data_IF_197867105255
#
_entry.id   IF_197867105255
#
_cell.length_a   1.000
_cell.length_b   1.000
_cell.length_c   1.000
_cell.angle_alpha   90.00
_cell.angle_beta   90.00
_cell.angle_gamma   90.00
#
_symmetry.space_group_name_H-M   'P 1'
#
loop_
_entity.id
_entity.type
_entity.pdbx_description
1 polymer ?
#
# COMPACT_ATOMS: atom_id res chain seq x y z
N UNK A 1 -7.23 3.97 12.24
CA UNK A 1 -7.01 5.34 12.59
C UNK A 1 -7.82 5.57 13.73
N UNK A 2 -7.01 6.14 14.49
CA UNK A 2 -7.78 6.76 15.44
C UNK A 2 -8.06 8.56 15.80
N UNK A 3 -9.13 8.33 16.04
CA UNK A 3 -9.95 9.95 16.13
C UNK A 3 -9.91 10.36 17.54
N UNK A 4 -8.36 10.46 17.97
CA UNK A 4 -8.43 11.09 19.55
C UNK A 4 -8.90 12.07 19.86
N UNK A 5 -9.53 13.08 19.32
CA UNK A 5 -10.21 14.45 19.92
C UNK A 5 -11.31 14.93 19.32
N UNK A 6 -11.83 14.19 19.57
CA UNK A 6 -13.55 15.33 19.74
C UNK A 6 -13.26 16.87 20.15
N UNK A 7 -13.15 17.70 19.48
CA UNK A 7 -12.99 19.00 20.46
C UNK A 7 -13.30 19.29 21.72
N UNK A 8 -12.80 19.74 22.86
CA UNK A 8 -13.22 19.79 24.22
C UNK A 8 -14.58 20.26 24.12
N UNK A 9 -15.62 19.86 24.73
CA UNK A 9 -16.68 20.37 24.92
C UNK A 9 -16.85 21.78 25.99
N UNK A 10 -16.84 23.08 25.61
CA UNK A 10 -16.96 23.88 26.67
C UNK A 10 -18.02 24.21 27.29
N UNK A 11 -18.62 24.22 28.14
CA UNK A 11 -19.83 24.40 28.84
C UNK A 11 -20.20 25.65 29.02
N UNK A 12 -21.53 26.49 28.31
CA UNK A 12 -21.37 27.29 28.24
C UNK A 12 -22.93 28.24 28.63
N UNK A 13 -23.21 26.70 29.22
CA UNK A 13 -24.66 27.11 30.41
C UNK A 13 -24.54 27.02 31.57
N UNK A 14 -25.86 27.89 32.58
CA UNK A 14 -24.85 28.15 33.75
C UNK A 14 -25.57 26.93 34.75
N UNK A 15 -25.91 25.67 34.16
CA UNK A 15 -26.29 24.76 34.78
C UNK A 15 -25.10 23.35 34.22
N UNK A 16 -24.59 23.22 34.83
CA UNK A 16 -23.82 21.75 34.49
C UNK A 16 -24.55 20.32 33.89
N UNK A 17 -24.17 19.96 33.21
CA UNK A 17 -24.99 18.87 32.55
C UNK A 17 -24.70 17.44 33.62
N UNK A 18 -25.63 16.37 33.93
CA UNK A 18 -25.16 15.12 35.21
C UNK A 18 -24.80 14.23 34.05
N UNK A 19 -23.90 14.06 32.98
CA UNK A 19 -23.72 13.48 32.03
C UNK A 19 -23.14 13.58 30.27
N UNK A 20 -23.29 12.81 29.82
CA UNK A 20 -23.14 13.19 28.10
C UNK A 20 -23.57 11.76 27.70
N UNK A 21 -24.73 11.31 26.91
CA UNK A 21 -24.38 10.42 25.98
C UNK A 21 -23.89 10.29 24.86
N UNK A 22 -22.75 9.58 24.50
CA UNK A 22 -22.20 9.52 23.04
C UNK A 22 -22.30 8.13 22.60
N UNK A 23 -23.09 8.41 21.20
CA UNK A 23 -23.36 7.72 19.95
C UNK A 23 -22.51 7.44 18.69
N UNK A 24 -22.20 6.79 18.05
CA UNK A 24 -22.41 6.46 16.64
C UNK A 24 -23.14 6.13 15.85
N UNK A 25 -23.72 6.37 15.04
CA UNK A 25 -24.56 6.22 14.16
C UNK A 25 -25.02 6.41 12.27
N UNK A 26 -25.49 5.59 12.14
CA UNK A 26 -25.81 5.91 10.23
C UNK A 26 -27.21 6.71 10.09
N UNK A 27 -27.97 6.35 11.30
CA UNK A 27 -29.06 7.15 11.59
C UNK A 27 -29.37 8.61 11.06
N UNK A 28 -30.44 9.31 10.16
CA UNK A 28 -30.49 10.60 10.45
C UNK A 28 -31.30 11.19 11.06
N UNK A 29 -32.18 10.24 12.07
CA UNK A 29 -32.52 10.51 13.33
C UNK A 29 -31.72 10.84 14.64
N UNK A 30 -31.78 11.52 15.38
CA UNK A 30 -30.66 11.25 16.38
C UNK A 30 -31.30 11.14 17.95
N UNK A 31 -33.08 11.79 17.68
CA UNK A 31 -33.40 11.51 19.03
C UNK A 31 -34.50 10.61 18.60
N UNK A 32 -35.47 10.11 20.17
CA UNK A 32 -36.47 9.36 19.75
C UNK A 32 -37.15 10.53 20.91
N UNK A 33 -38.91 10.55 20.34
CA UNK A 33 -39.90 10.72 21.18
C UNK A 33 -40.43 9.83 22.04
N UNK A 34 -40.33 9.75 23.40
CA UNK A 34 -40.88 8.71 24.27
C UNK A 34 -42.64 9.37 24.03
N UNK A 35 -43.53 8.68 24.33
CA UNK A 35 -44.92 9.59 24.20
C UNK A 35 -45.13 10.54 25.21
N UNK A 36 -45.92 11.42 24.88
CA UNK A 36 -45.93 12.33 25.74
C UNK A 36 -46.21 12.86 27.65
N UNK A 37 -45.55 13.32 28.19
CA UNK A 37 -44.95 14.47 27.83
C UNK A 37 -43.40 14.18 28.13
N UNK A 38 -42.96 13.69 26.86
CA UNK A 38 -41.50 13.33 27.13
C UNK A 38 -40.44 14.44 26.63
N UNK A 39 -39.35 14.51 27.63
CA UNK A 39 -38.20 15.10 26.70
C UNK A 39 -37.11 14.05 26.04
N UNK A 40 -37.40 14.88 24.70
CA UNK A 40 -36.12 13.96 23.55
C UNK A 40 -35.41 13.50 24.42
N UNK A 41 -34.77 11.57 23.76
CA UNK A 41 -33.32 11.16 24.38
C UNK A 41 -33.02 10.50 23.41
N UNK A 42 -31.74 10.70 23.34
CA UNK A 42 -30.77 10.00 22.25
C UNK A 42 -31.68 8.94 21.72
N UNK A 43 -31.49 8.53 19.67
CA UNK A 43 -31.63 7.47 19.52
C UNK A 43 -30.67 6.86 19.24
N UNK A 44 -30.96 5.36 20.76
CA UNK A 44 -29.76 4.39 20.84
C UNK A 44 -30.12 2.75 19.44
N UNK A 45 -31.13 2.87 19.08
CA UNK A 45 -31.29 1.91 18.35
C UNK A 45 -31.14 1.12 16.98
N UNK A 46 -30.50 1.91 16.58
CA UNK A 46 -29.37 2.14 15.30
C UNK A 46 -27.90 2.16 15.45
N UNK A 47 -27.36 2.20 16.81
CA UNK A 47 -26.15 2.72 16.73
C UNK A 47 -25.20 1.62 16.62
N UNK A 48 -23.76 2.04 15.90
CA UNK A 48 -22.70 1.00 15.72
C UNK A 48 -22.01 0.70 17.18
N UNK A 49 -22.00 -0.43 16.91
CA UNK A 49 -21.14 -1.25 17.89
C UNK A 49 -19.95 -1.59 17.92
N UNK A 50 -19.00 -1.65 18.92
CA UNK A 50 -17.64 -3.08 19.02
C UNK A 50 -18.00 -4.08 18.02
N UNK A 51 -17.52 -4.04 16.92
CA UNK A 51 -17.77 -5.11 15.78
C UNK A 51 -16.91 -5.13 14.60
N UNK A 52 -16.71 -6.33 14.13
CA UNK A 52 -15.62 -6.36 12.88
C UNK A 52 -15.69 -5.53 11.75
N UNK A 53 -17.17 -4.82 11.53
CA UNK A 53 -17.50 -4.16 10.26
C UNK A 53 -17.95 -2.76 10.91
N UNK A 54 -17.79 -2.49 12.38
CA UNK A 54 -18.32 -1.52 13.22
C UNK A 54 -16.90 -0.39 13.45
N UNK A 55 -17.30 -0.20 14.97
CA UNK A 55 -16.36 -0.11 15.69
C UNK A 55 -15.40 -1.08 15.94
N UNK A 56 -14.04 -0.73 16.40
CA UNK A 56 -12.82 -1.61 17.25
C UNK A 56 -12.97 -1.20 18.17
N UNK A 57 -13.00 0.21 19.17
CA UNK A 57 -12.90 0.08 20.18
C UNK A 57 -13.85 1.47 20.78
N UNK A 58 -14.39 1.37 21.54
CA UNK A 58 -14.95 2.03 22.93
C UNK A 58 -14.71 2.39 23.93
N UNK A 59 -15.07 4.32 24.46
CA UNK A 59 -15.22 3.74 26.06
C UNK A 59 -15.71 3.35 26.81
N UNK A 60 -15.48 2.98 28.05
CA UNK A 60 -16.94 2.15 28.61
C UNK A 60 -18.03 2.72 29.08
N UNK A 61 -18.07 3.82 29.08
CA UNK A 61 -19.53 4.45 28.95
C UNK A 61 -20.26 5.13 27.77
N UNK A 62 -20.15 4.32 26.79
CA UNK A 62 -20.12 4.43 25.40
C UNK A 62 -21.62 3.81 25.42
N UNK A 63 -22.93 4.79 24.76
CA UNK A 63 -24.24 4.98 24.79
C UNK A 63 -24.88 5.24 26.22
N UNK A 64 -24.08 5.77 27.29
CA UNK A 64 -24.06 5.81 28.87
C UNK A 64 -24.56 7.07 28.88
N UNK A 65 -25.99 7.54 29.34
CA UNK A 65 -26.37 8.79 29.50
C UNK A 65 -25.71 9.77 31.01
N UNK A 66 -24.49 8.75 31.50
CA UNK A 66 -23.77 9.19 32.79
C UNK A 66 -22.19 9.66 32.01
N UNK A 67 -22.21 8.98 30.64
CA UNK A 67 -20.81 9.40 30.02
C UNK A 67 -20.36 10.77 30.05
N UNK A 68 -19.00 10.83 30.28
CA UNK A 68 -17.97 11.95 30.34
C UNK A 68 -17.58 12.71 29.23
N UNK A 69 -17.34 13.87 29.45
CA UNK A 69 -17.47 15.10 28.20
C UNK A 69 -16.29 14.39 27.23
N UNK A 70 -15.61 14.06 27.03
CA UNK A 70 -14.69 13.13 26.17
C UNK A 70 -14.70 11.59 26.25
N UNK A 71 -14.85 11.42 24.58
CA UNK A 71 -15.30 10.23 24.56
C UNK A 71 -14.24 9.52 23.42
N UNK A 72 -13.47 8.54 23.73
CA UNK A 72 -12.87 7.53 22.61
C UNK A 72 -13.63 6.78 21.78
N UNK A 73 -13.47 6.89 20.61
CA UNK A 73 -14.26 6.03 19.34
C UNK A 73 -13.15 5.30 18.34
N UNK A 74 -12.63 4.46 18.26
CA UNK A 74 -12.07 3.38 17.33
C UNK A 74 -12.84 2.84 15.94
N UNK A 75 -12.74 2.67 14.90
CA UNK A 75 -13.61 2.95 13.31
C UNK A 75 -12.66 1.80 13.26
N UNK A 76 -13.41 0.75 12.47
CA UNK A 76 -13.05 -0.42 11.80
C UNK A 76 -12.55 0.48 9.90
N UNK A 77 -11.76 0.12 9.07
CA UNK A 77 -11.58 0.05 8.05
C UNK A 77 -12.75 0.37 6.84
N UNK A 78 -13.56 -0.63 7.50
CA UNK A 78 -14.84 -1.21 6.75
C UNK A 78 -15.83 0.05 6.97
N UNK A 79 -16.14 0.58 7.87
CA UNK A 79 -17.52 1.33 8.44
C UNK A 79 -17.02 2.77 7.61
N UNK A 80 -15.44 3.06 7.80
CA UNK A 80 -15.08 4.54 7.01
C UNK A 80 -15.14 4.62 5.42
N UNK A 81 -14.76 3.52 4.99
CA UNK A 81 -14.88 2.81 3.50
C UNK A 81 -16.07 3.03 2.91
N UNK A 82 -17.52 2.35 3.61
CA UNK A 82 -18.74 2.70 3.68
C UNK A 82 -19.39 4.45 4.27
N UNK A 83 -18.48 4.79 4.68
CA UNK A 83 -19.19 6.43 4.83
C UNK A 83 -18.90 7.34 3.85
N UNK A 84 -19.90 8.26 3.61
CA UNK A 84 -20.40 9.47 2.24
C UNK A 84 -19.65 10.43 3.70
N UNK A 85 -19.68 11.55 3.09
CA UNK A 85 -19.46 12.62 3.56
C UNK A 85 -20.07 13.83 2.97
N UNK A 86 -21.24 14.98 3.15
CA UNK A 86 -22.26 15.75 2.93
C UNK A 86 -22.74 14.79 1.90
N UNK A 87 -22.77 13.89 1.83
CA UNK A 87 -24.19 13.24 1.20
C UNK A 87 -25.62 13.88 0.92
N UNK A 88 -26.20 14.08 -0.45
CA UNK A 88 -27.69 14.34 -0.51
C UNK A 88 -28.42 13.72 -0.80
N UNK A 89 -27.63 12.31 -0.61
CA UNK A 89 -28.58 10.79 -0.94
C UNK A 89 -27.56 9.73 -0.46
N UNK A 90 -28.25 8.73 0.21
CA UNK A 90 -28.07 7.47 0.45
C UNK A 90 -27.71 6.70 -0.64
N UNK A 91 -26.62 5.89 -0.52
CA UNK A 91 -26.41 4.97 -1.77
C UNK A 91 -26.69 3.17 -1.14
N UNK A 92 -27.87 2.71 -0.96
CA UNK A 92 -28.23 2.02 -0.89
C UNK A 92 -28.22 0.81 -1.58
N UNK A 93 -27.51 0.48 -3.07
CA UNK A 93 -26.95 -0.29 -3.69
C UNK A 93 -25.74 -0.41 -3.29
N UNK A 94 -24.34 0.31 -3.02
CA UNK A 94 -23.33 0.07 -2.35
C UNK A 94 -22.83 0.08 -1.42
N UNK A 95 -24.43 -0.06 -0.12
CA UNK A 95 -24.94 0.09 1.42
C UNK A 95 -23.52 1.08 2.00
N UNK A 96 -23.77 2.36 0.90
CA UNK A 96 -23.46 3.64 1.66
C UNK A 96 -24.07 4.82 2.66
N UNK A 97 -23.26 5.00 3.46
CA UNK A 97 -24.25 6.02 4.37
C UNK A 97 -23.29 7.32 5.35
N UNK A 98 -23.96 8.18 5.45
CA UNK A 98 -23.25 9.36 6.31
C UNK A 98 -23.01 8.43 7.50
N UNK A 99 -21.64 8.83 8.22
CA UNK A 99 -21.58 8.20 9.04
C UNK A 99 -21.58 9.59 10.26
N UNK A 100 -22.29 9.25 11.38
CA UNK A 100 -21.77 10.17 12.78
C UNK A 100 -21.40 9.49 13.84
N UNK A 101 -20.92 11.12 14.57
CA UNK A 101 -20.96 11.15 15.91
C UNK A 101 -22.05 11.83 16.69
N UNK A 102 -22.73 11.28 17.71
CA UNK A 102 -23.52 12.31 18.26
C UNK A 102 -23.21 12.77 19.29
N UNK A 103 -23.40 13.06 20.35
CA UNK A 103 -23.51 13.60 21.83
C UNK A 103 -24.69 14.82 22.19
N UNK A 104 -25.20 13.82 23.68
CA UNK A 104 -26.28 14.61 23.64
C UNK A 104 -26.07 14.91 25.49
N UNK A 105 -25.46 15.99 25.64
CA UNK A 105 -25.56 16.77 26.99
C UNK A 105 -26.86 16.09 27.93
N UNK A 106 -26.60 15.44 29.08
CA UNK A 106 -28.06 15.28 30.12
C UNK A 106 -28.36 16.03 31.19
N UNK A 107 -29.51 16.48 31.39
CA UNK A 107 -30.12 17.40 32.29
C UNK A 107 -30.91 17.96 32.43
N UNK A 108 -31.81 18.38 33.55
CA UNK A 108 -33.07 19.03 33.02
C UNK A 108 -33.00 20.33 32.37
N UNK A 109 -31.99 21.38 32.58
CA UNK A 109 -31.82 22.50 32.35
C UNK A 109 -30.32 22.77 31.16
N UNK A 110 -30.09 21.73 31.03
CA UNK A 110 -28.82 21.45 30.38
C UNK A 110 -28.45 20.51 28.90
N UNK A 111 -29.39 19.95 28.84
CA UNK A 111 -30.07 19.38 27.48
C UNK A 111 -29.80 20.34 26.04
N UNK A 112 -28.49 19.78 25.64
CA UNK A 112 -28.31 19.80 24.22
C UNK A 112 -27.30 19.31 23.08
N UNK A 113 -27.07 19.06 21.99
CA UNK A 113 -27.23 18.03 21.02
C UNK A 113 -26.11 18.89 20.28
N UNK A 114 -25.23 17.70 20.15
CA UNK A 114 -23.81 18.09 19.02
C UNK A 114 -23.85 16.51 18.02
N UNK A 115 -23.67 17.03 17.13
CA UNK A 115 -23.31 15.76 15.73
C UNK A 115 -22.45 16.44 14.82
N UNK A 116 -21.29 15.65 14.82
CA UNK A 116 -20.65 15.36 14.16
C UNK A 116 -20.55 14.34 12.83
N UNK A 117 -20.54 15.04 11.73
CA UNK A 117 -20.29 13.93 10.50
C UNK A 117 -18.58 13.69 10.45
N UNK A 118 -18.36 12.38 10.14
CA UNK A 118 -17.40 12.06 9.74
C UNK A 118 -16.90 12.29 8.49
N UNK A 119 -16.04 12.99 8.03
CA UNK A 119 -15.16 12.69 6.53
C UNK A 119 -14.25 12.08 6.60
N UNK A 120 -14.46 10.34 6.39
CA UNK A 120 -13.59 9.31 5.98
C UNK A 120 -12.59 9.77 4.70
N UNK A 121 -11.33 9.79 5.43
CA UNK A 121 -10.28 10.15 3.86
C UNK A 121 -10.33 8.87 4.03
N UNK A 122 -9.94 8.13 2.68
CA UNK A 122 -9.48 7.06 2.16
C UNK A 122 -7.52 7.06 2.80
N UNK A 123 -7.67 5.89 3.13
CA UNK A 123 -5.91 5.79 3.70
C UNK A 123 -5.63 4.70 3.18
N UNK A 124 -5.84 4.17 2.27
CA UNK A 124 -5.39 2.79 1.41
C UNK A 124 -3.81 3.30 1.28
N UNK A 125 -2.91 2.68 1.50
CA UNK A 125 -1.71 3.35 0.56
C UNK A 125 -0.47 1.86 0.69
N UNK A 126 0.04 1.97 -0.64
CA UNK A 126 1.13 1.11 -1.08
C UNK A 126 2.15 1.66 -0.37
N UNK A 127 3.42 1.03 -0.50
CA UNK A 127 4.58 1.74 -0.36
C UNK A 127 6.08 0.68 -0.95
N UNK A 128 7.40 0.72 -1.45
CA UNK A 128 7.71 -0.15 -2.00
C UNK A 128 9.32 0.09 -1.39
N UNK A 129 9.91 -0.87 -0.87
CA UNK A 129 11.15 -0.74 -0.40
C UNK A 129 12.22 -1.52 -1.22
N UNK A 130 13.59 -1.55 -1.63
CA UNK A 130 14.36 -2.32 -1.78
C UNK A 130 14.80 -3.37 -0.51
N UNK A 131 15.37 -4.64 -0.69
CA UNK A 131 15.97 -5.52 0.00
C UNK A 131 17.73 -5.15 -0.07
N UNK A 132 18.21 -4.89 0.97
CA UNK A 132 19.75 -4.93 0.48
C UNK A 132 20.53 -6.29 0.50
N UNK A 133 21.80 -6.81 0.40
CA UNK A 133 22.55 -7.87 0.17
C UNK A 133 22.69 -8.53 1.69
N UNK A 134 22.13 -7.46 2.82
CA UNK A 134 22.12 -7.91 4.04
C UNK A 134 20.81 -8.19 4.51
N UNK A 135 19.71 -8.68 3.64
CA UNK A 135 18.16 -8.86 4.09
C UNK A 135 17.59 -8.06 4.65
N UNK A 136 17.96 -6.50 4.68
CA UNK A 136 17.49 -5.38 5.05
C UNK A 136 16.62 -4.78 3.79
N UNK A 137 15.37 -4.13 4.18
CA UNK A 137 14.51 -3.31 3.76
C UNK A 137 15.32 -1.73 4.34
N UNK A 138 15.09 -1.03 2.61
CA UNK A 138 15.98 0.21 3.21
C UNK A 138 14.50 1.04 3.19
N UNK A 139 15.04 2.28 3.64
CA UNK A 139 13.96 3.54 3.48
C UNK A 139 13.73 3.71 2.46
N UNK A 140 12.12 4.07 2.02
CA UNK A 140 12.09 4.06 0.62
C UNK A 140 12.27 5.19 -0.49
N UNK A 141 11.97 5.13 -1.60
CA UNK A 141 13.38 5.83 -2.50
C UNK A 141 14.92 5.57 -2.21
N UNK A 142 15.30 4.24 -1.79
CA UNK A 142 16.94 4.17 -1.37
C UNK A 142 17.16 3.25 -1.99
N UNK A 143 18.22 3.91 -2.96
CA UNK A 143 18.81 2.24 -4.23
C UNK A 143 19.55 1.45 -3.46
N UNK A 144 19.24 0.33 -3.36
CA UNK A 144 20.26 -0.77 -3.26
C UNK A 144 21.39 -1.29 -4.22
N UNK A 145 22.64 -0.96 -4.02
CA UNK A 145 23.67 -1.72 -4.94
C UNK A 145 23.76 -3.29 -4.69
N UNK A 146 23.60 -3.69 -6.17
CA UNK A 146 23.59 -5.40 -6.15
C UNK A 146 25.11 -5.44 -7.11
N UNK A 147 25.72 -7.29 -7.14
CA UNK A 147 26.41 -7.01 -7.95
C UNK A 147 25.57 -8.17 -9.20
N UNK A 148 26.71 -7.75 -10.09
CA UNK A 148 25.71 -8.62 -11.73
C UNK A 148 26.28 -10.22 -11.57
N UNK A 149 25.35 -11.06 -11.41
CA UNK A 149 25.80 -12.21 -11.41
C UNK A 149 27.08 -12.68 -12.03
N UNK A 150 27.44 -13.86 -11.39
CA UNK A 150 28.88 -14.07 -12.26
C UNK A 150 27.96 -14.87 -14.01
N UNK A 151 29.28 -15.47 -14.69
CA UNK A 151 29.30 -15.59 -16.25
C UNK A 151 29.14 -17.30 -15.59
N UNK A 152 28.07 -17.93 -16.11
CA UNK A 152 27.57 -19.54 -15.41
C UNK A 152 28.26 -20.35 -16.86
N UNK A 153 28.23 -20.06 -17.85
CA UNK A 153 29.14 -20.48 -18.57
C UNK A 153 30.31 -19.77 -20.00
N UNK A 154 30.75 -20.37 -20.91
CA UNK A 154 31.21 -19.54 -21.84
C UNK A 154 31.64 -20.88 -22.84
N UNK A 155 31.67 -21.22 -24.38
CA UNK A 155 31.66 -21.88 -25.08
C UNK A 155 31.85 -21.39 -26.26
N UNK A 156 33.32 -21.84 -27.25
CA UNK A 156 33.19 -21.21 -28.41
C UNK A 156 32.21 -22.62 -29.51
N UNK A 157 31.90 -21.65 -30.12
CA UNK A 157 30.61 -22.40 -31.40
C UNK A 157 31.66 -22.53 -32.76
N UNK A 158 32.07 -23.51 -32.73
CA UNK A 158 33.16 -23.45 -34.40
C UNK A 158 32.43 -23.33 -35.42
N UNK A 159 30.85 -23.72 -35.05
CA UNK A 159 29.71 -23.29 -36.36
C UNK A 159 29.19 -21.70 -36.82
N UNK A 160 29.84 -21.16 -35.76
CA UNK A 160 28.85 -19.68 -36.14
C UNK A 160 30.64 -18.86 -35.47
N UNK A 161 31.50 -19.13 -35.17
CA UNK A 161 32.81 -18.95 -35.00
C UNK A 161 32.67 -17.26 -33.86
N UNK A 162 32.00 -17.82 -32.93
CA UNK A 162 31.52 -16.80 -31.95
C UNK A 162 31.62 -17.76 -30.45
N UNK A 163 31.87 -16.97 -29.56
CA UNK A 163 31.76 -17.49 -27.76
C UNK A 163 30.16 -17.50 -27.28
N UNK A 164 29.61 -18.36 -27.26
CA UNK A 164 28.19 -18.74 -26.52
C UNK A 164 28.49 -18.25 -24.91
N UNK A 165 27.81 -17.08 -24.35
CA UNK A 165 28.00 -16.42 -23.25
C UNK A 165 26.77 -17.02 -22.81
N UNK A 166 26.61 -17.23 -20.91
CA UNK A 166 25.55 -16.73 -20.26
C UNK A 166 26.01 -16.45 -19.12
N UNK A 167 25.43 -14.78 -19.32
CA UNK A 167 25.74 -14.36 -18.40
C UNK A 167 25.01 -14.00 -17.06
N UNK A 168 23.91 -15.54 -16.73
CA UNK A 168 23.50 -15.74 -15.47
C UNK A 168 22.43 -15.23 -15.17
N UNK A 169 21.75 -15.31 -14.01
CA UNK A 169 20.82 -14.28 -13.16
C UNK A 169 20.61 -13.66 -12.38
N UNK A 170 20.41 -12.11 -12.16
CA UNK A 170 20.33 -11.72 -10.81
C UNK A 170 19.10 -11.54 -10.24
N UNK A 171 18.80 -11.74 -8.90
CA UNK A 171 17.65 -12.14 -8.09
C UNK A 171 17.88 -10.79 -7.36
N UNK A 172 16.35 -10.07 -7.15
CA UNK A 172 16.63 -8.75 -6.41
C UNK A 172 15.20 -8.94 -5.68
N UNK A 173 15.09 -8.89 -4.26
CA UNK A 173 14.09 -8.44 -3.77
C UNK A 173 13.44 -7.30 -3.02
N UNK A 174 12.19 -7.03 -2.66
CA UNK A 174 11.56 -5.79 -2.56
C UNK A 174 10.63 -5.98 -1.46
N UNK A 175 10.36 -5.57 -0.58
CA UNK A 175 9.60 -5.44 0.89
C UNK A 175 8.23 -4.37 -0.10
N UNK A 176 7.37 -4.57 -0.15
CA UNK A 176 6.29 -3.98 -0.03
C UNK A 176 5.00 -3.94 1.10
N UNK A 177 4.73 -2.44 1.31
CA UNK A 177 4.06 -2.51 2.70
C UNK A 177 2.79 -1.71 2.26
N UNK A 178 1.49 -2.58 2.34
CA UNK A 178 0.33 -1.96 2.23
C UNK A 178 -0.70 -2.15 3.69
N UNK A 179 -1.26 0.02 3.70
CA UNK A 179 -1.47 -0.30 5.35
C UNK A 179 -2.77 0.40 5.04
N UNK A 180 -3.72 0.48 5.91
CA UNK A 180 -5.05 0.44 5.70
C UNK A 180 -6.29 0.55 4.68
N UNK A 181 -5.58 -1.13 3.85
CA UNK A 181 -6.74 -1.77 3.27
C UNK A 181 -7.86 -2.47 3.96
N UNK A 182 -9.37 -2.52 3.30
CA UNK A 182 -10.28 -3.06 4.11
C UNK A 182 -10.23 -4.66 3.31
N UNK A 183 -10.23 -5.85 4.22
CA UNK A 183 -9.73 -7.18 3.73
C UNK A 183 -9.21 -7.81 3.11
N UNK A 184 -8.47 -7.27 1.98
CA UNK A 184 -8.12 -7.36 0.93
C UNK A 184 -7.14 -6.10 -0.21
N UNK A 185 -6.34 -6.46 -0.92
CA UNK A 185 -6.06 -5.64 -1.98
C UNK A 185 -5.45 -6.36 -2.95
N UNK A 186 -5.54 -6.25 -4.40
CA UNK A 186 -5.11 -6.54 -5.42
C UNK A 186 -3.39 -5.44 -6.55
N UNK A 187 -2.60 -6.30 -5.59
CA UNK A 187 -1.58 -5.35 -6.39
C UNK A 187 -1.28 -5.54 -7.92
N UNK A 188 -0.99 -4.36 -8.21
CA UNK A 188 -0.53 -3.91 -9.59
C UNK A 188 1.04 -3.64 -9.49
N UNK A 189 1.74 -4.17 -10.03
CA UNK A 189 3.64 -3.47 -10.72
C UNK A 189 3.90 -2.98 -11.87
N UNK A 190 4.78 -2.73 -12.19
CA UNK A 190 5.88 -2.35 -13.43
C UNK A 190 7.11 -1.84 -13.68
N UNK A 191 7.34 -2.58 -14.16
CA UNK A 191 9.00 -3.04 -14.52
C UNK A 191 9.17 -1.29 -15.12
N UNK A 192 9.68 -0.36 -14.55
CA UNK A 192 9.71 0.67 -15.41
C UNK A 192 10.83 0.74 -16.55
N UNK A 193 10.23 1.97 -17.63
CA UNK A 193 11.10 1.30 -18.67
C UNK A 193 12.62 1.84 -18.99
N UNK A 194 13.33 1.36 -19.33
CA UNK A 194 14.96 1.23 -19.08
C UNK A 194 15.61 0.22 -17.76
N UNK A 195 14.60 -0.22 -17.53
CA UNK A 195 15.20 -1.40 -16.36
C UNK A 195 15.38 -2.84 -16.74
N UNK A 196 15.55 -2.89 -18.08
CA UNK A 196 15.61 -4.10 -18.62
C UNK A 196 16.52 -4.22 -20.06
N UNK A 197 17.40 -5.08 -20.53
CA UNK A 197 17.75 -4.28 -21.81
C UNK A 197 16.70 -4.80 -22.61
N UNK A 198 16.79 -3.73 -23.85
CA UNK A 198 15.89 -4.18 -25.14
C UNK A 198 16.67 -4.35 -26.41
N UNK A 199 18.07 -4.40 -26.15
CA UNK A 199 18.88 -4.68 -27.26
C UNK A 199 18.78 -5.82 -28.44
N UNK A 200 18.52 -5.56 -29.68
CA UNK A 200 18.04 -6.52 -30.64
C UNK A 200 19.18 -7.65 -30.31
N UNK A 201 18.02 -8.72 -30.00
CA UNK A 201 19.24 -10.21 -29.62
C UNK A 201 19.21 -10.10 -28.15
N UNK A 202 19.70 -9.64 -27.26
CA UNK A 202 20.46 -9.24 -25.89
C UNK A 202 18.85 -8.81 -25.05
N UNK A 203 18.03 -9.47 -25.54
CA UNK A 203 16.79 -8.97 -24.74
C UNK A 203 16.65 -9.54 -22.98
N UNK A 204 17.04 -8.66 -22.02
CA UNK A 204 16.28 -9.22 -20.81
C UNK A 204 15.33 -9.34 -20.68
N UNK A 205 15.03 -10.17 -19.72
CA UNK A 205 13.24 -10.93 -19.10
C UNK A 205 12.98 -11.25 -17.36
N UNK A 206 11.99 -10.68 -17.30
CA UNK A 206 12.23 -10.91 -15.52
C UNK A 206 11.06 -11.84 -15.22
N UNK A 207 11.38 -12.70 -14.39
CA UNK A 207 10.43 -13.07 -13.44
C UNK A 207 9.96 -12.89 -12.16
N UNK A 208 8.39 -12.04 -12.31
CA UNK A 208 8.49 -11.47 -10.54
C UNK A 208 7.62 -12.44 -10.07
N UNK A 209 7.52 -11.89 -9.15
CA UNK A 209 6.81 -13.54 -7.79
C UNK A 209 6.80 -12.53 -6.30
N UNK A 210 5.40 -13.15 -5.80
CA UNK A 210 5.61 -12.51 -4.10
C UNK A 210 5.22 -13.51 -3.31
N UNK A 211 4.99 -13.11 -2.35
CA UNK A 211 5.88 -14.06 -1.16
C UNK A 211 5.13 -13.41 0.37
N UNK A 212 4.40 -14.33 1.22
CA UNK A 212 4.35 -14.00 2.51
C UNK A 212 5.34 -13.35 3.64
N UNK A 213 6.67 -13.87 3.06
CA UNK A 213 7.74 -13.34 4.16
C UNK A 213 9.26 -13.62 2.77
N UNK A 214 9.97 -12.75 3.11
CA UNK A 214 11.20 -12.59 3.10
C UNK A 214 12.26 -14.06 2.61
N UNK A 215 11.60 -15.09 3.79
CA UNK A 215 12.30 -15.96 3.64
C UNK A 215 11.66 -17.07 2.60
N UNK A 216 10.29 -17.10 2.76
CA UNK A 216 10.00 -18.07 1.79
C UNK A 216 10.15 -17.47 0.08
N UNK A 217 10.39 -15.90 -0.22
CA UNK A 217 10.87 -15.71 -1.34
C UNK A 217 12.50 -16.11 -1.39
N UNK A 218 13.05 -15.99 -0.69
CA UNK A 218 14.73 -16.73 -0.97
C UNK A 218 14.70 -18.23 -1.50
N UNK A 219 14.12 -18.88 -0.46
CA UNK A 219 13.42 -20.05 -0.72
C UNK A 219 12.93 -20.40 -1.94
N UNK A 220 11.67 -19.94 -2.52
CA UNK A 220 10.81 -19.97 -3.66
C UNK A 220 9.91 -21.12 -2.78
N UNK A 221 9.41 -21.04 -1.97
CA UNK A 221 8.50 -21.90 -1.30
C UNK A 221 7.18 -20.50 -1.18
N UNK A 222 6.07 -21.51 -0.80
CA UNK A 222 4.78 -20.63 -0.32
C UNK A 222 4.41 -19.60 -1.20
N UNK A 223 4.66 -19.27 -2.35
CA UNK A 223 4.71 -18.73 -3.84
C UNK A 223 2.98 -18.10 -3.92
N UNK A 224 2.82 -17.00 -3.96
CA UNK A 224 1.52 -16.02 -3.65
C UNK A 224 0.76 -16.47 -5.75
N UNK A 225 1.92 -15.53 -6.02
CA UNK A 225 1.71 -15.94 -7.69
C UNK A 225 3.26 -15.41 -8.62
N UNK A 226 3.01 -15.94 -9.57
CA UNK A 226 4.36 -15.78 -10.55
C UNK A 226 4.09 -15.68 -11.69
N UNK A 227 5.03 -14.47 -12.35
CA UNK A 227 4.44 -13.71 -13.47
C UNK A 227 6.07 -13.83 -14.44
N UNK A 228 5.72 -14.85 -15.34
CA UNK A 228 7.47 -15.71 -16.09
C UNK A 228 7.59 -14.55 -17.42
N UNK A 229 8.81 -14.35 -17.48
CA UNK A 229 9.28 -13.56 -18.57
C UNK A 229 8.75 -12.23 -19.14
N UNK A 230 8.78 -11.33 -18.52
CA UNK A 230 8.11 -9.96 -17.98
C UNK A 230 9.23 -9.46 -18.99
N UNK A 231 8.82 -8.31 -19.63
CA UNK A 231 9.70 -7.60 -20.35
C UNK A 231 9.65 -5.72 -20.00
N UNK A 232 10.98 -5.13 -20.45
CA UNK A 232 10.84 -3.48 -19.69
C UNK A 232 9.41 -3.17 -20.59
N UNK A 233 9.16 -2.30 -19.18
CA UNK A 233 8.25 -1.10 -19.36
C UNK A 233 6.31 -2.64 -19.23
N UNK A 234 6.67 -3.76 -19.20
CA UNK A 234 5.59 -4.49 -18.53
C UNK A 234 4.85 -3.99 -17.30
N UNK A 235 3.60 -3.99 -17.59
CA UNK A 235 2.57 -4.36 -16.10
C UNK A 235 1.99 -5.40 -15.78
N UNK A 236 2.39 -5.63 -14.78
CA UNK A 236 1.88 -6.88 -14.16
C UNK A 236 1.00 -6.77 -13.40
N UNK A 237 -0.52 -7.26 -13.10
CA UNK A 237 -1.62 -7.28 -12.70
C UNK A 237 -2.13 -8.79 -11.94
N UNK A 238 -1.54 -8.48 -10.42
CA UNK A 238 -2.00 -9.76 -9.63
C UNK A 238 -3.45 -9.81 -9.97
N UNK A 239 -3.73 -11.52 -10.07
CA UNK A 239 -5.28 -12.20 -9.82
C UNK A 239 -5.65 -12.35 -8.84
N UNK A 240 -4.87 -12.56 -7.61
CA UNK A 240 -5.70 -13.04 -6.02
C UNK A 240 -5.08 -11.61 -5.42
N UNK A 241 -6.58 -11.33 -5.29
CA UNK A 241 -6.32 -10.49 -3.71
C UNK A 241 -5.72 -10.96 -2.73
N UNK A 242 -4.73 -9.86 -1.74
CA UNK A 242 -4.06 -10.49 -1.02
C UNK A 242 -4.65 -10.03 0.14
N UNK A 243 -4.80 -10.27 0.74
CA UNK A 243 -6.01 -10.51 2.46
C UNK A 243 -4.44 -11.09 3.29
N UNK A 244 -5.13 -10.69 5.17
CA UNK A 244 -4.47 -10.60 6.09
C UNK A 244 -5.42 -11.08 6.99
N UNK A 245 -4.76 -11.68 8.37
CA UNK A 245 -5.60 -11.96 9.55
C UNK A 245 -5.20 -11.05 10.83
N UNK A 246 -4.75 -10.06 10.22
CA UNK A 246 -4.95 -8.69 11.10
C UNK A 246 -5.45 -7.84 10.98
N UNK A 247 -6.45 -7.84 12.04
CA UNK A 247 -7.39 -7.04 11.93
C UNK A 247 -7.66 -5.63 11.83
N UNK A 248 -6.13 -5.13 12.28
CA UNK A 248 -5.41 -3.84 12.09
C UNK A 248 -4.36 -3.67 11.40
N UNK A 249 -4.72 -2.80 9.95
CA UNK A 249 -3.88 -2.61 9.35
C UNK A 249 -3.06 -1.41 8.89
N UNK A 250 -3.30 -0.74 9.85
CA UNK A 250 -2.94 0.84 10.04
C UNK A 250 -1.46 0.93 10.01
N UNK A 251 -0.56 -0.11 10.63
CA UNK A 251 0.71 -0.13 10.77
C UNK A 251 1.13 -0.67 9.51
N UNK A 252 0.70 -0.78 8.26
CA UNK A 252 1.24 -1.89 7.28
C UNK A 252 1.18 -3.26 6.98
N UNK A 253 0.97 -4.02 6.19
CA UNK A 253 1.19 -5.43 5.94
C UNK A 253 2.26 -5.58 4.92
N UNK A 254 2.68 -6.64 5.03
CA UNK A 254 3.92 -6.48 4.03
C UNK A 254 3.87 -7.94 2.89
N UNK A 255 4.37 -7.53 2.17
CA UNK A 255 4.40 -8.71 1.21
C UNK A 255 6.08 -8.55 0.29
N UNK A 256 6.52 -9.55 -0.05
CA UNK A 256 7.97 -9.84 -0.40
C UNK A 256 8.09 -10.00 -1.76
N UNK A 257 8.04 -9.40 -2.62
CA UNK A 257 8.74 -9.64 -4.11
C UNK A 257 10.01 -9.88 -4.60
N UNK A 258 9.86 -10.89 -4.85
CA UNK A 258 11.30 -11.54 -5.94
C UNK A 258 10.82 -11.13 -7.53
N UNK A 259 12.31 -10.73 -7.31
CA UNK A 259 12.48 -10.61 -9.27
C UNK A 259 13.62 -10.85 -9.75
N UNK A 260 13.43 -11.91 -10.82
CA UNK A 260 14.98 -13.03 -11.38
C UNK A 260 15.12 -12.26 -12.61
N UNK A 261 15.84 -11.92 -12.71
CA UNK A 261 16.09 -10.97 -13.96
C UNK A 261 17.01 -11.98 -15.15
N UNK A 262 16.83 -12.66 -16.00
CA UNK A 262 17.46 -13.46 -16.99
C UNK A 262 18.64 -12.78 -18.03
N UNK A 263 19.47 -12.39 -17.47
CA UNK A 263 20.37 -12.06 -18.26
C UNK A 263 20.78 -12.45 -20.04
N UNK A 264 20.52 -13.24 -20.06
CA UNK A 264 20.39 -14.35 -21.15
C UNK A 264 21.80 -13.91 -21.93
N UNK A 265 22.35 -12.94 -23.37
CA UNK A 265 23.03 -12.53 -23.76
C UNK A 265 23.84 -11.21 -23.32
N UNK A 266 22.69 -10.84 -22.28
CA UNK A 266 23.44 -9.27 -22.07
C UNK A 266 24.42 -9.48 -20.86
N UNK A 267 25.78 -8.35 -21.39
CA UNK A 267 26.94 -8.30 -20.01
C UNK A 267 26.88 -7.70 -19.20
N UNK A 268 25.92 -6.44 -19.86
CA UNK A 268 26.01 -5.17 -18.28
C UNK A 268 27.14 -5.17 -18.08
N UNK A 269 27.95 -4.40 -18.90
CA UNK A 269 29.15 -3.27 -19.00
C UNK A 269 29.10 -2.03 -18.22
N UNK A 270 28.01 -1.61 -17.96
CA UNK A 270 27.76 -0.73 -17.60
C UNK A 270 26.57 -0.77 -16.12
N UNK A 271 26.43 0.25 -15.32
CA UNK A 271 25.69 0.12 -14.14
C UNK A 271 24.16 -0.35 -14.47
N UNK A 272 23.18 -1.21 -14.58
CA UNK A 272 22.06 -0.78 -14.80
C UNK A 272 21.15 -0.91 -13.65
N UNK A 273 20.21 0.59 -13.69
CA UNK A 273 19.08 0.54 -12.76
C UNK A 273 17.99 -0.18 -12.98
N UNK A 274 17.67 -0.99 -12.20
CA UNK A 274 16.41 -2.27 -12.30
C UNK A 274 15.04 -1.45 -11.31
N UNK A 275 13.97 -0.68 -11.98
CA UNK A 275 13.04 0.11 -10.66
C UNK A 275 12.18 -0.80 -11.07
N UNK A 276 11.56 -1.10 -9.53
CA UNK A 276 10.43 -1.94 -9.90
C UNK A 276 9.23 -0.76 -9.25
N UNK A 277 8.24 -0.40 -9.88
CA UNK A 277 6.96 0.54 -8.92
C UNK A 277 5.79 -0.61 -8.66
N UNK A 278 5.54 0.01 -7.77
CA UNK A 278 4.38 -0.97 -7.38
C UNK A 278 2.86 -0.13 -7.15
N UNK A 279 1.83 -0.35 -7.16
CA UNK A 279 0.16 0.91 -7.11
C UNK A 279 -0.59 -0.93 -6.82
N UNK A 280 -1.79 -0.31 -6.19
CA UNK A 280 -2.78 -1.22 -5.53
C UNK A 280 -4.09 -0.98 -5.94
N UNK A 281 -5.22 -1.72 -5.72
CA UNK A 281 -6.71 -1.19 -5.52
C UNK A 281 -6.93 -1.94 -4.50
N UNK A 282 -7.60 -1.75 -3.18
CA UNK A 282 -8.41 -2.46 -2.09
C UNK A 282 -9.69 -3.13 -2.74
N UNK A 283 -10.41 -4.02 -1.69
CA UNK A 283 -11.51 -4.81 -1.91
C UNK A 283 -12.43 -3.94 -2.63
N UNK A 284 -12.84 -2.34 -2.52
CA UNK A 284 -13.95 -1.68 -2.58
C UNK A 284 -13.76 -1.31 -4.23
N UNK A 285 -12.10 -1.57 -4.67
CA UNK A 285 -11.83 -1.11 -6.39
C UNK A 285 -11.34 0.24 -6.28
N UNK A 286 -10.81 0.74 -4.83
CA UNK A 286 -10.17 2.12 -4.90
C UNK A 286 -8.83 2.12 -5.03
N UNK A 287 -7.63 2.50 -5.62
CA UNK A 287 -6.72 2.28 -6.03
C UNK A 287 -6.06 3.71 -4.28
N UNK A 288 -5.15 3.26 -4.31
CA UNK A 288 -4.07 3.49 -2.86
C UNK A 288 -3.64 5.21 -3.38
N UNK A 289 -3.71 5.49 -2.39
CA UNK A 289 -3.59 7.26 -2.06
C UNK A 289 -1.93 7.55 -2.88
N UNK A 290 -2.00 8.39 -3.65
CA UNK A 290 -0.90 9.21 -4.21
C UNK A 290 -0.50 9.96 -3.51
N UNK A 291 0.35 9.80 -2.41
CA UNK A 291 1.50 10.42 -1.68
C UNK A 291 2.00 11.62 -2.64
N UNK A 292 1.91 11.65 -3.68
CA UNK A 292 2.64 12.78 -4.56
C UNK A 292 1.52 14.02 -5.04
N UNK A 293 0.21 13.70 -4.83
CA UNK A 293 -0.90 14.81 -5.19
C UNK A 293 -2.16 15.28 -3.81
N UNK A 294 -0.87 14.51 -3.01
CA UNK A 294 -1.65 15.13 -1.00
C UNK A 294 -0.75 16.31 -1.00
N UNK A 295 -0.74 17.42 -1.94
CA UNK A 295 -0.94 18.69 -1.20
C UNK A 295 -1.65 19.14 -0.78
N UNK A 296 -1.50 20.03 0.88
CA UNK A 296 -2.02 20.39 1.65
C UNK A 296 -2.95 21.32 1.14
N UNK A 297 -2.65 22.22 0.01
CA UNK A 297 -3.23 23.59 -0.81
C UNK A 297 -3.99 22.87 -2.10
N UNK A 298 -4.21 21.93 -2.39
CA UNK A 298 -5.63 21.40 -3.24
C UNK A 298 -6.64 21.78 -2.37
N UNK A 299 -7.60 22.69 -2.69
CA UNK A 299 -9.22 22.75 -2.54
C UNK A 299 -10.26 21.31 -2.16
N UNK A 300 -9.84 20.83 -3.04
CA UNK A 300 -10.43 19.70 -2.90
C UNK A 300 -9.23 18.47 -2.97
N UNK A 301 -8.92 18.00 -1.65
CA UNK A 301 -7.80 16.83 -2.03
C UNK A 301 -8.81 15.68 -2.45
N UNK A 302 -9.03 15.07 -3.82
CA UNK A 302 -9.31 13.77 -4.38
C UNK A 302 -8.69 12.91 -3.01
N UNK A 303 -9.00 12.44 -2.65
CA UNK A 303 -8.25 10.88 -2.26
C UNK A 303 -8.38 9.77 -2.05
N UNK A 304 -8.53 9.77 -3.73
CA UNK A 304 -8.44 8.36 -4.44
C UNK A 304 -7.67 9.12 -5.52
N UNK A 305 -6.94 8.11 -6.05
CA UNK A 305 -6.26 7.90 -7.57
C UNK A 305 -7.19 8.03 -8.21
N UNK A 306 -7.82 8.44 -10.04
CA UNK A 306 -8.27 8.45 -10.32
C UNK A 306 -8.22 7.13 -11.78
N UNK A 307 -6.43 6.56 -11.48
CA UNK A 307 -5.83 5.73 -11.75
C UNK A 307 -4.74 5.33 -11.22
N UNK A 308 -4.23 4.44 -11.73
CA UNK A 308 -2.84 3.53 -11.00
C UNK A 308 -2.11 4.81 -11.57
N UNK A 309 -1.06 5.39 -10.79
CA UNK A 309 0.03 5.95 -10.89
C UNK A 309 1.63 5.88 -10.60
N UNK A 310 1.97 4.58 -10.42
CA UNK A 310 2.66 4.09 -10.10
C UNK A 310 4.15 4.89 -9.40
N UNK A 311 4.14 6.11 -8.37
CA UNK A 311 4.62 6.47 -7.56
C UNK A 311 5.37 6.04 -6.79
N UNK A 312 5.32 4.65 -6.46
CA UNK A 312 5.78 4.07 -5.36
C UNK A 312 6.72 3.03 -6.12
N UNK A 313 8.23 3.64 -5.70
CA UNK A 313 9.48 2.89 -6.26
C UNK A 313 10.14 2.02 -5.38
N UNK A 314 10.96 1.13 -5.77
CA UNK A 314 11.61 0.49 -5.27
C UNK A 314 13.38 -0.13 -6.65
N UNK A 315 14.15 1.00 -5.99
CA UNK A 315 15.60 1.01 -7.12
C UNK A 315 16.68 -0.15 -6.42
N UNK A 316 17.17 -0.76 -7.89
CA UNK A 316 18.25 -1.60 -7.54
C UNK A 316 19.33 -1.00 -8.67
N UNK A 317 20.28 -1.06 -7.87
CA UNK A 317 21.62 -0.49 -8.99
C UNK A 317 22.36 -1.93 -9.41
N UNK A 318 22.07 -2.60 -10.33
CA UNK A 318 23.25 -3.47 -10.66
C UNK A 318 24.40 -3.24 -11.30
N UNK A 319 25.40 -3.48 -10.56
CA UNK A 319 26.80 -2.70 -11.08
C UNK A 319 27.30 -3.59 -12.35
N UNK A 320 27.81 -2.64 -12.58
CA UNK A 320 28.96 -3.54 -14.29
C UNK A 320 30.11 -4.73 -13.90
N UNK A 321 29.93 -5.34 -14.76
CA UNK A 321 30.92 -6.64 -15.06
C UNK A 321 32.27 -5.44 -15.39
N UNK A 322 33.26 -6.27 -14.54
CA UNK A 322 34.69 -5.43 -14.17
C UNK A 322 35.04 -5.92 -16.22
N UNK A 323 35.34 -4.47 -16.99
CA UNK A 323 35.98 -4.85 -17.99
C UNK A 323 37.40 -5.50 -18.05
N UNK A 324 38.04 -6.46 -19.21
CA UNK A 324 38.92 -7.23 -19.52
C UNK A 324 39.56 -6.30 -20.33
N UNK A 325 40.67 -4.97 -20.02
CA UNK A 325 41.08 -4.47 -21.29
C UNK A 325 42.46 -5.52 -21.56
N UNK A 326 42.80 -5.72 -22.42
CA UNK A 326 44.36 -5.91 -23.32
C UNK A 326 45.25 -4.80 -22.98
N UNK A 327 46.33 -4.65 -22.32
CA UNK A 327 46.98 -4.17 -21.83
C UNK A 327 48.28 -4.27 -23.15
N UNK A 328 48.29 -5.46 -23.91
CA UNK A 328 49.45 -5.63 -24.68
C UNK A 328 49.66 -4.86 -25.82
N UNK A 329 50.41 -4.14 -25.50
CA UNK A 329 51.08 -2.98 -26.48
C UNK A 329 51.01 -3.19 -27.97
N UNK A 330 51.26 -2.74 -28.94
CA UNK A 330 51.38 -2.99 -30.49
C UNK A 330 52.66 -3.75 -30.21
N UNK A 331 53.30 -4.46 -29.79
CA UNK A 331 55.04 -4.49 -29.69
C UNK A 331 54.76 -6.27 -30.76
N UNK A 332 55.98 -6.48 -31.78
CA UNK A 332 56.16 -7.13 -32.63
C UNK A 332 55.87 -8.92 -32.11
N UNK A 333 55.04 -9.12 -33.97
CA UNK A 333 54.49 -10.63 -34.27
C UNK A 333 54.14 -10.92 -33.76
N UNK A 334 53.32 -11.18 -32.51
CA UNK A 334 52.49 -11.72 -31.79
C UNK A 334 51.19 -12.17 -32.90
N UNK A 335 50.49 -13.68 -32.64
CA UNK A 335 48.83 -13.43 -33.55
C UNK A 335 48.33 -12.45 -33.23
N UNK A 336 47.34 -12.02 -34.10
CA UNK A 336 46.54 -11.02 -33.39
C UNK A 336 45.65 -11.72 -32.99
N UNK A 337 45.36 -11.47 -31.44
CA UNK A 337 44.66 -12.09 -30.34
C UNK A 337 42.81 -11.31 -31.20
N UNK A 338 41.57 -11.47 -31.99
CA UNK A 338 40.66 -10.74 -32.41
C UNK A 338 39.88 -11.44 -30.96
N UNK A 339 39.55 -10.50 -29.72
CA UNK A 339 38.20 -10.94 -29.04
C UNK A 339 36.61 -11.44 -29.58
N UNK A 340 36.22 -12.42 -29.51
CA UNK A 340 35.56 -12.97 -30.33
C UNK A 340 33.77 -12.99 -28.80
N UNK A 341 33.76 -12.16 -28.45
CA UNK A 341 32.11 -11.46 -27.86
C UNK A 341 31.30 -11.55 -29.03
#
# INVERSE_FOLDING_TARGET
MLINNIPALTAAGTTAPTGYTWWATQNTNFLTTAVAPAIPVADLTNVLTVAPSQLIYTDPLYKDPTGPINMKITWTPEILAKTLYHATAIDNTAGRFSTFVSVLANGSCSNNLQVFEIDPKPAFTVDIASIDGSDASLAFGTDAPFCVDVVRSAAYDIATNKVLMDYGTNTLYYEVVSANFVTSWLPTFTIDAGSLSTAAGKDQKADVSWYPTLGDAKAGTNVIETFPLQVDGATIQGVKPLTTAIANTSTGVSVFVKVVIHNYKWESILDNKFTLSVDGKDFTNQWDLDNSTINAASATPTCAAAGPDYNDKGVHTITARPDVIDNSGPGVLLPSFVPKN
#
